data_IF_549521998750
#
_entry.id   IF_549521998750
#
_cell.length_a   1.000
_cell.length_b   1.000
_cell.length_c   1.000
_cell.angle_alpha   90.00
_cell.angle_beta   90.00
_cell.angle_gamma   90.00
#
_symmetry.space_group_name_H-M   'P 1'
#
loop_
_entity.id
_entity.type
_entity.pdbx_description
1 polymer ?
#
# COMPACT_ATOMS: atom_id res chain seq x y z
N UNK A 1 -6.20 -11.97 -6.26
CA UNK A 1 -5.67 -11.33 -7.35
C UNK A 1 -4.26 -10.54 -6.87
N UNK A 2 -4.71 -8.97 -5.63
CA UNK A 2 -3.14 -8.63 -4.69
C UNK A 2 -2.68 -9.52 -4.14
N UNK A 3 -3.16 -10.80 -3.37
CA UNK A 3 -2.38 -11.73 -2.88
C UNK A 3 -1.47 -12.70 -3.19
N UNK A 4 -2.26 -12.81 -4.79
CA UNK A 4 -0.96 -14.05 -5.49
C UNK A 4 0.07 -13.06 -6.17
N UNK A 5 -0.05 -11.81 -6.48
CA UNK A 5 1.19 -10.43 -6.82
C UNK A 5 2.06 -10.27 -5.76
N UNK A 6 1.78 -10.35 -4.23
CA UNK A 6 2.33 -10.42 -2.99
C UNK A 6 3.46 -11.75 -2.58
N UNK A 7 2.33 -12.74 -3.25
CA UNK A 7 3.36 -14.45 -3.35
C UNK A 7 4.52 -14.09 -4.06
N UNK A 8 4.10 -13.91 -5.04
CA UNK A 8 5.32 -13.82 -6.52
C UNK A 8 6.59 -12.52 -6.26
N UNK A 9 5.94 -11.61 -5.78
CA UNK A 9 7.09 -10.25 -5.48
C UNK A 9 7.53 -10.55 -4.17
N UNK A 10 7.29 -11.23 -2.68
CA UNK A 10 8.49 -11.36 -1.62
C UNK A 10 7.94 -12.93 -1.30
N UNK A 11 9.18 -13.49 -0.84
CA UNK A 11 9.76 -14.43 -0.18
C UNK A 11 9.16 -15.15 1.11
N UNK A 12 8.88 -13.79 2.16
CA UNK A 12 8.01 -13.85 3.22
C UNK A 12 6.66 -13.10 3.37
N UNK A 13 5.60 -13.43 2.63
CA UNK A 13 4.24 -12.55 2.25
C UNK A 13 3.66 -12.89 3.58
N UNK A 14 3.63 -11.94 4.16
CA UNK A 14 2.58 -12.02 5.90
C UNK A 14 1.11 -11.17 5.51
N UNK A 15 0.30 -11.74 4.91
CA UNK A 15 -1.07 -11.65 4.77
C UNK A 15 -1.33 -10.99 6.29
N UNK A 16 -2.26 -10.10 6.35
CA UNK A 16 -3.22 -9.92 7.66
C UNK A 16 -4.06 -10.57 8.18
N UNK A 17 -4.41 -10.89 9.26
CA UNK A 17 -5.55 -12.09 9.67
C UNK A 17 -6.68 -11.77 9.25
N UNK A 18 -7.39 -10.73 8.83
CA UNK A 18 -8.82 -10.35 8.20
C UNK A 18 -8.32 -10.12 6.25
N UNK A 19 -9.12 -10.80 5.69
CA UNK A 19 -8.47 -10.89 4.28
C UNK A 19 -9.47 -10.62 3.81
N UNK A 20 -9.92 -9.96 2.15
CA UNK A 20 -11.10 -9.94 1.23
C UNK A 20 -11.67 -8.91 1.91
N UNK A 21 -12.95 -9.76 1.83
CA UNK A 21 -14.44 -8.88 1.94
C UNK A 21 -14.22 -8.48 3.83
N UNK A 22 -13.52 -9.43 4.81
CA UNK A 22 -13.54 -8.95 5.83
C UNK A 22 -12.26 -8.27 6.15
N UNK A 23 -11.41 -7.64 5.45
CA UNK A 23 -10.38 -6.55 5.65
C UNK A 23 -11.18 -5.46 5.70
N UNK A 24 -10.29 -4.23 6.20
CA UNK A 24 -10.97 -3.22 6.71
C UNK A 24 -10.78 -1.97 6.06
N UNK A 25 -11.33 -1.17 5.47
CA UNK A 25 -11.05 0.24 4.68
C UNK A 25 -10.09 0.81 5.68
N UNK A 26 -8.88 1.63 4.70
CA UNK A 26 -7.94 2.23 5.23
C UNK A 26 -8.20 3.48 5.83
N UNK A 27 -9.57 3.93 5.06
CA UNK A 27 -9.84 5.57 5.42
C UNK A 27 -9.83 6.55 4.86
N UNK A 28 -9.02 6.32 3.98
CA UNK A 28 -8.95 7.58 2.65
C UNK A 28 -9.92 7.71 1.95
N UNK A 29 -10.33 6.81 1.43
CA UNK A 29 -11.51 7.13 0.46
C UNK A 29 -12.67 7.62 0.35
N UNK A 30 -13.67 7.68 -0.64
CA UNK A 30 -14.96 8.73 -0.55
C UNK A 30 -14.40 10.31 0.02
N UNK A 31 -13.37 10.41 -0.92
CA UNK A 31 -13.52 12.02 -0.97
C UNK A 31 -12.14 12.22 0.47
N UNK A 32 -12.11 11.61 1.42
CA UNK A 32 -11.62 11.68 2.62
C UNK A 32 -10.18 12.39 2.48
N UNK A 33 -9.16 12.10 1.60
CA UNK A 33 -8.21 12.65 1.66
C UNK A 33 -7.94 13.75 1.15
N UNK A 34 -8.44 13.94 -0.13
CA UNK A 34 -8.32 16.17 -0.51
C UNK A 34 -9.00 16.49 0.44
N UNK A 35 -9.96 16.52 1.58
CA UNK A 35 -11.04 17.32 1.98
C UNK A 35 -9.98 18.02 3.54
N UNK A 36 -8.67 17.30 3.73
CA UNK A 36 -7.82 17.85 4.71
C UNK A 36 -8.69 17.88 6.24
N UNK A 37 -7.37 19.45 6.53
CA UNK A 37 -8.31 19.78 8.43
C UNK A 37 -8.80 18.86 9.31
N UNK A 38 -10.48 18.75 9.62
CA UNK A 38 -11.25 17.99 10.63
C UNK A 38 -11.39 16.18 10.21
N UNK A 39 -11.40 16.50 8.41
CA UNK A 39 -11.63 15.14 8.11
C UNK A 39 -9.97 14.35 8.44
N UNK A 40 -8.95 15.26 8.26
CA UNK A 40 -7.79 14.74 8.55
C UNK A 40 -7.37 13.67 9.85
N UNK A 41 -8.20 13.90 11.14
CA UNK A 41 -8.70 13.79 11.80
C UNK A 41 -8.83 12.45 11.82
N UNK A 42 -10.30 12.30 11.87
CA UNK A 42 -11.11 11.90 11.36
C UNK A 42 -10.94 9.97 10.53
N UNK A 43 -10.16 10.59 9.67
CA UNK A 43 -9.74 9.33 8.48
C UNK A 43 -8.60 8.59 9.25
N UNK A 44 -7.67 9.40 9.86
CA UNK A 44 -6.53 8.80 11.09
C UNK A 44 -7.47 7.98 12.02
N UNK A 45 -8.27 8.41 12.78
CA UNK A 45 -9.13 7.57 13.77
C UNK A 45 -9.72 6.85 13.57
N UNK A 46 -10.73 6.59 12.02
CA UNK A 46 -11.42 5.31 11.28
C UNK A 46 -10.10 4.46 11.26
N UNK A 47 -8.98 4.80 10.58
CA UNK A 47 -7.53 4.13 10.32
C UNK A 47 -6.98 3.43 11.09
N UNK A 48 -7.12 3.67 12.48
CA UNK A 48 -6.57 2.94 13.70
C UNK A 48 -6.64 1.40 13.47
N UNK A 49 -7.78 1.06 13.02
CA UNK A 49 -8.12 -0.36 12.80
C UNK A 49 -7.01 -1.21 11.77
N UNK A 50 -6.85 -0.30 10.65
CA UNK A 50 -6.07 -0.62 9.86
C UNK A 50 -4.53 -0.56 10.31
N UNK A 51 -4.46 0.17 10.98
CA UNK A 51 -2.70 0.46 11.41
C UNK A 51 -2.03 -0.37 12.43
N UNK A 52 -3.32 -0.78 13.03
CA UNK A 52 -2.92 -2.48 13.98
C UNK A 52 -2.78 -3.54 13.01
N UNK A 53 -4.11 -4.27 12.34
CA UNK A 53 -3.82 -4.87 11.38
C UNK A 53 -2.69 -4.78 10.69
N UNK A 54 -1.92 -3.94 10.25
CA UNK A 54 -0.49 -3.99 9.54
C UNK A 54 0.24 -4.41 10.60
N UNK A 55 0.62 -4.12 11.47
CA UNK A 55 1.32 -3.79 12.96
C UNK A 55 1.31 -5.31 13.27
N UNK A 56 0.31 -6.16 13.66
CA UNK A 56 0.30 -7.17 14.24
C UNK A 56 0.94 -8.59 12.79
N UNK A 57 0.96 -7.99 11.39
CA UNK A 57 1.96 -8.77 10.45
C UNK A 57 3.43 -8.69 10.80
N UNK A 58 3.81 -7.85 11.62
CA UNK A 58 5.01 -7.54 11.55
C UNK A 58 5.97 -7.03 10.48
N UNK A 59 5.57 -7.09 9.29
CA UNK A 59 5.79 -6.59 7.96
C UNK A 59 6.69 -5.27 8.02
N UNK A 60 7.91 -5.28 7.41
CA UNK A 60 8.86 -3.73 7.41
C UNK A 60 8.71 -3.23 5.88
N UNK A 61 7.90 -3.85 5.14
CA UNK A 61 7.06 -3.57 3.62
C UNK A 61 5.76 -3.80 3.48
N UNK A 62 4.84 -3.17 3.33
CA UNK A 62 3.71 -3.03 2.99
C UNK A 62 3.07 -2.74 1.29
N UNK A 63 2.48 -3.59 0.94
CA UNK A 63 1.92 -3.54 -0.23
C UNK A 63 1.17 -2.84 -0.46
N UNK A 64 0.89 -1.64 -1.18
CA UNK A 64 -0.21 -1.31 -1.25
C UNK A 64 -0.86 -0.89 -2.93
N UNK A 65 -2.24 -1.52 -3.32
CA UNK A 65 -2.43 -1.65 -4.26
C UNK A 65 -3.38 -0.36 -5.29
N UNK A 66 -3.49 1.13 -4.28
CA UNK A 66 -4.67 1.70 -4.22
C UNK A 66 -3.89 3.26 -4.13
N UNK A 67 -3.91 4.09 -5.07
CA UNK A 67 -3.40 5.65 -4.72
C UNK A 67 -3.68 6.02 -3.62
N UNK A 68 -5.63 6.07 -3.01
CA UNK A 68 -5.75 6.86 -2.14
C UNK A 68 -5.19 6.27 -0.86
N UNK A 69 -4.84 4.56 -0.83
CA UNK A 69 -4.32 3.85 0.27
C UNK A 69 -3.00 4.38 0.54
N UNK A 70 -2.09 4.11 0.09
CA UNK A 70 -0.49 4.79 -0.05
C UNK A 70 -0.13 5.44 0.93
N UNK A 71 -0.63 6.82 0.63
CA UNK A 71 -1.20 7.74 1.26
C UNK A 71 -1.57 8.19 3.05
N UNK A 72 -2.66 7.49 3.02
CA UNK A 72 -3.40 7.38 3.76
C UNK A 72 -2.40 6.26 4.78
N UNK A 73 -1.60 5.27 4.18
CA UNK A 73 -1.12 4.42 5.20
C UNK A 73 0.17 4.82 5.17
N UNK A 74 0.44 5.46 4.90
CA UNK A 74 1.71 6.25 5.13
C UNK A 74 1.68 7.20 6.86
N UNK A 75 0.66 7.76 6.18
CA UNK A 75 -0.12 8.54 7.22
C UNK A 75 -0.44 8.13 8.97
N UNK A 76 -1.17 7.04 8.46
CA UNK A 76 -1.35 6.09 9.89
C UNK A 76 -0.29 5.52 10.38
N UNK A 77 0.88 5.09 9.45
CA UNK A 77 2.70 4.60 9.97
C UNK A 77 3.21 5.83 10.80
N UNK A 78 2.69 6.91 10.26
CA UNK A 78 3.78 8.35 11.24
C UNK A 78 2.83 8.68 12.35
N UNK A 79 1.76 8.64 12.16
CA UNK A 79 0.71 9.12 13.02
C UNK A 79 0.27 8.09 14.37
N UNK A 80 0.90 6.85 14.23
CA UNK A 80 0.52 5.74 15.34
C UNK A 80 1.90 5.35 15.23
N UNK A 81 3.38 5.35 14.78
CA UNK A 81 4.64 5.18 14.99
C UNK A 81 5.08 3.85 14.84
N UNK A 82 4.65 3.79 13.73
CA UNK A 82 4.61 2.42 13.29
C UNK A 82 5.97 1.80 12.06
N UNK A 83 6.41 1.19 12.49
CA UNK A 83 7.97 0.82 11.78
C UNK A 83 7.96 -0.05 10.19
N UNK A 84 7.48 0.51 9.48
CA UNK A 84 7.15 -0.08 8.22
C UNK A 84 7.67 1.10 6.81
N UNK A 85 7.48 0.36 5.97
CA UNK A 85 7.91 1.20 4.42
C UNK A 85 6.06 0.93 3.63
N UNK A 86 5.45 1.30 3.65
CA UNK A 86 4.24 1.83 2.26
C UNK A 86 4.86 1.71 0.89
N UNK A 87 4.71 0.56 0.29
CA UNK A 87 5.05 0.93 -1.18
C UNK A 87 4.04 0.82 -2.37
N UNK A 88 3.68 1.21 -3.44
CA UNK A 88 2.94 0.62 -4.48
C UNK A 88 2.99 -0.63 -5.19
N UNK A 89 2.37 -1.67 -5.76
CA UNK A 89 2.35 -2.45 -6.63
C UNK A 89 3.59 -2.54 -7.81
N UNK A 90 2.68 -0.88 -8.20
CA UNK A 90 3.68 -1.05 -9.60
C UNK A 90 5.03 -0.37 -9.44
N UNK A 91 5.72 0.51 -8.30
CA UNK A 91 7.19 0.63 -8.22
C UNK A 91 7.62 -0.81 -7.96
N UNK A 92 6.89 -1.72 -6.87
CA UNK A 92 7.72 -3.28 -6.73
C UNK A 92 7.57 -4.01 -7.77
N UNK A 93 6.85 -3.93 -8.85
CA UNK A 93 6.93 -4.74 -10.21
C UNK A 93 7.85 -3.94 -11.29
N UNK A 94 7.81 -2.62 -11.02
CA UNK A 94 8.81 -1.55 -12.53
C UNK A 94 10.36 -2.03 -12.42
N UNK A 95 10.39 -2.27 -10.44
CA UNK A 95 11.74 -2.41 -10.47
C UNK A 95 12.21 -3.58 -10.26
N UNK A 96 11.37 -4.51 -10.47
CA UNK A 96 11.96 -6.09 -10.45
C UNK A 96 11.51 -6.96 -11.91
N UNK A 97 11.11 -6.15 -12.64
CA UNK A 97 10.51 -6.80 -13.74
C UNK A 97 11.56 -6.87 -14.75
N UNK A 98 11.96 -7.77 -15.30
CA UNK A 98 12.45 -7.99 -16.46
C UNK A 98 12.09 -7.72 -17.95
N UNK A 99 12.43 -6.66 -18.46
CA UNK A 99 12.14 -6.10 -19.55
C UNK A 99 12.70 -6.69 -20.95
N UNK A 100 11.42 -7.32 -21.33
CA UNK A 100 12.80 -8.07 -22.62
C UNK A 100 13.21 -6.45 -23.90
N UNK A 101 14.45 -7.65 -24.18
CA UNK A 101 15.04 -6.24 -25.40
C UNK A 101 14.24 -5.89 -25.85
N UNK A 102 13.27 -6.99 -27.15
CA UNK A 102 12.41 -6.43 -28.20
C UNK A 102 11.45 -5.41 -27.70
N UNK A 103 11.03 -5.38 -25.68
CA UNK A 103 10.13 -4.41 -25.43
C UNK A 103 10.69 -3.02 -24.54
N UNK A 104 12.52 -2.74 -24.87
CA UNK A 104 12.68 -1.40 -24.87
C UNK A 104 12.16 -0.55 -25.72
N UNK A 105 11.39 0.58 -25.11
CA UNK A 105 11.24 1.38 -26.31
C UNK A 105 12.89 1.71 -26.90
N UNK A 106 12.66 1.85 -28.67
CA UNK A 106 14.17 2.32 -28.99
C UNK A 106 14.13 3.97 -29.03
N UNK A 107 15.32 4.19 -28.84
CA UNK A 107 15.17 6.05 -28.77
C UNK A 107 14.55 6.26 -30.48
N UNK A 108 13.43 6.89 -30.55
CA UNK A 108 13.04 7.34 -31.80
C UNK A 108 13.91 8.91 -31.76
N UNK A 109 14.89 9.20 -32.13
CA UNK A 109 15.61 10.40 -32.39
C UNK A 109 14.54 11.39 -32.63
N UNK A 110 14.60 12.13 -31.81
CA UNK A 110 13.51 13.71 -32.30
C UNK A 110 14.44 14.37 -33.65
#
# INVERSE_FOLDING_TARGET
KNRALAEMLSEDFRPMKYQGNYNYCCGGGGGAMPMGGEMKKHRLKCGMIKADQIKETGAKIVFVPCHNCIDQIRDLAKTYELDFKAIHFKEAISERMEIPEEMIPKDEEE
#
